data_IF_929674007409
#
_entry.id   IF_929674007409
#
_cell.length_a   1.000
_cell.length_b   1.000
_cell.length_c   1.000
_cell.angle_alpha   90.00
_cell.angle_beta   90.00
_cell.angle_gamma   90.00
#
_symmetry.space_group_name_H-M   'P 1'
#
loop_
_entity.id
_entity.type
_entity.pdbx_description
1 polymer ?
#
# COMPACT_ATOMS: atom_id res chain seq x y z
N UNK A 1 34.68 14.35 -12.85
CA UNK A 1 34.14 15.44 -11.28
C UNK A 1 32.11 14.81 -11.23
N UNK A 2 31.82 14.61 -10.13
CA UNK A 2 30.69 15.14 -9.95
C UNK A 2 29.88 16.23 -9.90
N UNK A 3 28.83 16.71 -10.92
CA UNK A 3 28.20 17.47 -10.92
C UNK A 3 27.79 18.13 -9.85
N UNK A 4 26.99 19.60 -9.22
CA UNK A 4 26.52 20.01 -7.96
C UNK A 4 24.91 19.35 -8.23
N UNK A 5 24.18 18.75 -9.16
CA UNK A 5 22.75 18.45 -9.29
C UNK A 5 23.32 16.44 -8.61
N UNK A 6 24.49 16.11 -8.91
CA UNK A 6 24.92 14.56 -8.55
C UNK A 6 25.32 14.86 -6.85
N UNK A 7 25.54 15.72 -6.78
CA UNK A 7 25.77 15.64 -5.43
C UNK A 7 24.62 16.42 -4.71
N UNK A 8 23.83 16.84 -4.68
CA UNK A 8 22.30 17.27 -3.94
C UNK A 8 21.62 15.84 -4.49
N UNK A 9 21.40 15.29 -5.35
CA UNK A 9 20.64 13.75 -5.40
C UNK A 9 21.14 13.09 -4.86
N UNK A 10 22.75 12.47 -4.18
CA UNK A 10 23.46 12.00 -3.44
C UNK A 10 22.97 12.28 -1.89
N UNK A 11 23.28 13.64 -1.78
CA UNK A 11 23.15 13.61 -0.46
C UNK A 11 21.38 13.94 0.03
N UNK A 12 20.70 14.14 -0.87
CA UNK A 12 19.33 13.98 -0.42
C UNK A 12 19.22 12.58 -0.74
N UNK A 13 19.20 12.03 -1.15
CA UNK A 13 19.18 10.25 -1.02
C UNK A 13 19.64 9.23 0.02
N UNK A 14 21.09 10.26 0.92
CA UNK A 14 21.58 9.49 1.68
C UNK A 14 21.20 9.86 2.74
N UNK A 15 20.82 11.36 3.26
CA UNK A 15 19.78 11.78 4.59
C UNK A 15 18.44 11.53 4.36
N UNK A 16 17.62 10.96 3.22
CA UNK A 16 16.21 10.73 3.59
C UNK A 16 17.02 9.23 4.24
N UNK A 17 17.61 8.47 3.26
CA UNK A 17 17.51 7.25 4.09
C UNK A 17 18.60 7.09 5.60
N UNK A 18 19.34 8.14 5.80
CA UNK A 18 19.90 8.11 7.25
C UNK A 18 18.86 8.37 8.15
N UNK A 19 17.74 8.97 8.03
CA UNK A 19 16.28 10.07 8.87
C UNK A 19 15.60 8.66 9.12
N UNK A 20 15.33 7.78 7.87
CA UNK A 20 14.23 7.10 7.76
C UNK A 20 15.01 6.13 8.64
N UNK A 21 16.03 5.49 8.37
CA UNK A 21 16.86 3.96 9.01
C UNK A 21 17.48 4.62 10.93
N UNK A 22 17.21 5.76 11.41
CA UNK A 22 17.18 5.96 12.57
C UNK A 22 15.83 6.18 13.18
N UNK A 23 14.99 6.42 12.68
CA UNK A 23 13.88 6.34 12.99
C UNK A 23 13.07 4.84 13.16
N UNK A 24 13.86 3.91 12.29
CA UNK A 24 13.30 2.76 12.56
C UNK A 24 14.29 2.09 13.73
N UNK A 25 15.29 2.40 13.80
CA UNK A 25 16.33 1.61 14.84
C UNK A 25 15.38 2.37 16.42
N UNK A 26 15.20 3.49 16.30
CA UNK A 26 14.68 4.18 17.67
C UNK A 26 13.12 3.15 17.73
N UNK A 27 12.69 3.06 16.60
CA UNK A 27 11.20 2.74 16.54
C UNK A 27 11.74 1.35 17.65
N UNK A 28 12.23 0.53 16.62
CA UNK A 28 12.76 -0.86 17.47
C UNK A 28 13.01 -0.81 18.39
N UNK A 29 14.07 -0.43 19.16
CA UNK A 29 14.54 0.56 20.44
C UNK A 29 13.24 0.40 21.51
N UNK A 30 12.05 1.54 21.17
CA UNK A 30 11.41 1.59 21.88
C UNK A 30 10.03 0.19 22.24
N UNK A 31 10.25 -0.69 21.44
CA UNK A 31 9.55 -1.60 21.49
C UNK A 31 9.47 -2.50 22.66
N UNK A 32 8.54 -1.91 23.56
CA UNK A 32 8.28 -3.23 24.53
C UNK A 32 7.67 -4.29 25.19
N UNK A 33 7.86 -5.17 24.99
CA UNK A 33 7.53 -6.44 25.31
C UNK A 33 5.89 -6.84 25.91
N UNK A 34 6.29 -5.89 27.04
CA UNK A 34 5.22 -5.80 28.20
C UNK A 34 3.76 -5.11 28.17
N UNK A 35 2.84 -5.14 27.84
CA UNK A 35 1.81 -4.63 28.05
C UNK A 35 1.47 -3.41 28.25
N UNK A 36 1.31 -2.18 28.19
CA UNK A 36 0.95 -0.99 29.25
C UNK A 36 -0.17 -1.19 29.99
N UNK A 37 -0.18 -0.77 31.13
CA UNK A 37 -1.30 -1.21 32.04
C UNK A 37 -2.24 -0.74 31.92
N UNK A 38 -2.61 0.29 31.04
CA UNK A 38 -3.91 0.34 30.54
C UNK A 38 -4.60 -0.39 29.28
N UNK A 39 -3.70 -1.22 29.28
CA UNK A 39 -4.55 -2.58 27.96
C UNK A 39 -4.43 -3.93 28.66
N UNK A 40 -3.56 -3.90 29.71
CA UNK A 40 -4.08 -5.12 30.50
C UNK A 40 -5.02 -6.52 29.91
N UNK A 41 -6.02 -5.08 30.25
CA UNK A 41 -7.44 -5.35 29.86
C UNK A 41 -8.20 -5.95 28.77
N UNK A 42 -6.91 -5.97 27.90
CA UNK A 42 -7.52 -5.62 26.26
C UNK A 42 -6.70 -6.47 25.53
N UNK A 43 -5.39 -6.70 25.82
CA UNK A 43 -4.79 -7.55 25.01
C UNK A 43 -3.95 -9.05 26.07
N UNK A 44 -3.84 -10.16 25.60
CA UNK A 44 -3.40 -11.13 25.95
C UNK A 44 -1.77 -11.11 26.06
N UNK A 45 -1.38 -11.38 26.95
CA UNK A 45 0.34 -10.63 27.01
C UNK A 45 1.10 -11.96 25.95
N UNK A 46 0.69 -13.24 25.46
CA UNK A 46 1.35 -13.82 24.41
C UNK A 46 1.13 -13.25 23.09
N UNK A 47 -0.26 -13.35 22.77
CA UNK A 47 -0.33 -11.92 21.73
C UNK A 47 0.11 -10.67 21.22
N UNK A 48 -0.13 -10.26 22.25
CA UNK A 48 1.12 -8.76 22.25
C UNK A 48 2.42 -9.24 22.36
N UNK A 49 2.79 -9.85 23.23
CA UNK A 49 4.64 -10.46 22.71
C UNK A 49 5.08 -10.95 21.01
N UNK A 50 3.69 -11.70 20.79
CA UNK A 50 4.15 -11.92 19.33
C UNK A 50 3.85 -11.04 18.42
N UNK A 51 2.87 -9.80 18.39
CA UNK A 51 2.84 -8.63 17.69
C UNK A 51 4.32 -7.78 17.74
N UNK A 52 5.02 -7.40 18.78
CA UNK A 52 6.12 -6.84 19.04
C UNK A 52 7.47 -7.48 18.51
N UNK A 53 7.42 -8.85 18.32
CA UNK A 53 8.05 -9.96 17.85
C UNK A 53 8.20 -9.72 16.10
N UNK A 54 6.77 -9.44 16.05
CA UNK A 54 6.32 -9.66 14.70
C UNK A 54 7.17 -8.11 13.85
N UNK A 55 6.78 -7.05 14.49
CA UNK A 55 7.01 -5.57 14.30
C UNK A 55 8.79 -5.27 14.45
N UNK A 56 9.25 -5.87 15.11
CA UNK A 56 10.80 -6.25 15.51
C UNK A 56 11.27 -6.86 14.14
N UNK A 57 10.66 -8.03 13.86
CA UNK A 57 11.52 -9.13 13.19
C UNK A 57 11.11 -8.04 11.42
N UNK A 58 10.28 -7.74 11.18
CA UNK A 58 9.84 -7.06 9.76
C UNK A 58 10.39 -5.88 9.69
N UNK A 59 10.47 -5.41 10.93
CA UNK A 59 11.51 -3.61 10.33
C UNK A 59 13.17 -4.33 10.50
N UNK A 60 13.11 -4.75 11.39
CA UNK A 60 14.86 -5.69 11.24
C UNK A 60 15.55 -5.72 9.55
N UNK A 61 14.14 -6.50 8.99
CA UNK A 61 14.33 -7.18 7.62
C UNK A 61 13.93 -5.92 6.96
N UNK A 62 13.37 -4.73 6.92
CA UNK A 62 13.46 -3.94 6.08
C UNK A 62 14.45 -3.13 6.31
N UNK A 63 14.78 -2.20 7.39
CA UNK A 63 16.61 -1.77 7.29
C UNK A 63 17.56 -2.44 6.45
N UNK A 64 17.77 -3.93 6.26
CA UNK A 64 18.80 -4.72 5.78
C UNK A 64 18.20 -4.64 3.97
N UNK A 65 16.74 -4.83 3.65
CA UNK A 65 16.71 -4.47 2.39
C UNK A 65 16.65 -2.72 1.66
N UNK A 66 16.46 -2.31 2.80
CA UNK A 66 16.99 -1.01 2.17
C UNK A 66 17.99 -0.26 2.14
N UNK A 67 19.00 -0.49 3.11
CA UNK A 67 20.31 -0.58 3.21
C UNK A 67 20.86 -1.06 1.54
N UNK A 68 20.55 -2.61 1.73
CA UNK A 68 21.16 -2.75 0.41
C UNK A 68 20.51 -2.02 -0.95
N UNK A 69 19.28 -1.82 -1.14
CA UNK A 69 18.50 -1.20 -2.29
C UNK A 69 19.41 0.19 -2.42
N UNK A 70 19.87 0.81 -1.61
CA UNK A 70 20.64 2.06 -1.93
C UNK A 70 22.46 1.45 -1.97
N UNK A 71 22.68 0.42 -1.56
CA UNK A 71 24.02 0.29 -1.79
C UNK A 71 23.90 -0.46 -3.23
N UNK A 72 23.19 -0.86 -3.74
CA UNK A 72 23.03 -1.23 -5.13
C UNK A 72 22.78 0.00 -6.41
N UNK A 73 22.25 1.21 -5.85
CA UNK A 73 21.60 2.10 -6.29
C UNK A 73 23.53 2.44 -6.75
N UNK A 74 23.51 3.24 -5.26
CA UNK A 74 25.57 3.78 -5.62
C UNK A 74 26.20 2.91 -6.43
N UNK A 75 26.23 1.34 -5.95
CA UNK A 75 27.17 0.70 -6.71
C UNK A 75 26.88 0.69 -8.54
N UNK A 76 25.70 0.88 -8.58
CA UNK A 76 25.14 0.96 -10.08
C UNK A 76 25.26 2.34 -10.69
N UNK A 77 25.45 3.19 -9.79
CA UNK A 77 25.19 4.68 -10.58
C UNK A 77 26.91 5.06 -10.73
N UNK A 78 27.95 4.64 -9.49
CA UNK A 78 29.42 4.95 -9.34
C UNK A 78 30.06 4.51 -10.35
N UNK A 79 29.99 3.36 -10.62
CA UNK A 79 30.31 2.27 -11.71
C UNK A 79 29.75 2.24 -13.36
N UNK A 80 28.76 3.53 -13.54
CA UNK A 80 28.42 4.35 -15.01
C UNK A 80 27.42 3.38 -15.42
N UNK A 81 26.90 2.47 -14.36
CA UNK A 81 26.01 1.33 -15.15
C UNK A 81 25.10 1.91 -15.79
N UNK A 82 24.25 3.38 -15.51
CA UNK A 82 23.26 3.83 -16.02
C UNK A 82 23.37 4.41 -17.49
N UNK A 83 24.99 5.08 -17.70
CA UNK A 83 25.83 5.03 -19.41
C UNK A 83 25.90 4.22 -19.84
N UNK A 84 26.55 2.59 -19.14
CA UNK A 84 26.70 1.59 -19.63
C UNK A 84 25.53 1.27 -20.20
N UNK A 85 24.50 1.25 -19.82
CA UNK A 85 23.05 0.67 -20.44
C UNK A 85 22.87 1.63 -21.50
N UNK A 86 22.71 3.07 -21.16
CA UNK A 86 22.28 3.81 -22.48
C UNK A 86 22.86 3.59 -23.71
N UNK A 87 24.34 3.09 -23.51
CA UNK A 87 25.19 2.94 -25.02
C UNK A 87 24.98 1.73 -25.48
N UNK A 88 24.43 0.02 -24.48
CA UNK A 88 24.28 -1.32 -24.80
C UNK A 88 23.18 -0.91 -26.01
N UNK A 89 21.64 -0.01 -24.85
CA UNK A 89 20.36 -0.07 -25.66
C UNK A 89 20.16 0.70 -27.10
N UNK A 90 21.46 1.91 -26.92
CA UNK A 90 21.48 2.58 -28.20
C UNK A 90 22.11 2.16 -29.42
N UNK A 91 22.88 0.46 -29.32
CA UNK A 91 23.36 -0.35 -29.76
C UNK A 91 22.23 -1.11 -30.53
N UNK A 92 21.23 -1.15 -30.49
CA UNK A 92 20.31 -1.50 -30.83
C UNK A 92 19.45 -1.07 -32.27
N UNK A 93 19.84 0.30 -32.09
CA UNK A 93 19.22 0.93 -33.40
C UNK A 93 17.79 1.25 -33.97
N UNK A 94 17.34 0.92 -32.39
CA UNK A 94 15.72 1.67 -32.18
C UNK A 94 15.64 3.23 -31.71
N UNK A 95 14.51 2.98 -32.38
CA UNK A 95 14.07 4.71 -31.84
C UNK A 95 14.41 5.43 -31.27
N UNK A 96 14.06 6.52 -30.73
CA UNK A 96 14.40 7.21 -29.49
C UNK A 96 13.06 6.64 -28.55
N UNK A 97 12.05 6.74 -29.02
CA UNK A 97 11.03 6.09 -28.36
C UNK A 97 10.88 4.62 -27.63
N UNK A 98 11.16 3.67 -28.55
CA UNK A 98 11.38 2.18 -28.12
C UNK A 98 13.25 2.22 -27.19
N UNK A 99 13.95 2.84 -27.57
CA UNK A 99 15.18 2.74 -27.08
C UNK A 99 14.94 3.34 -25.59
N UNK A 100 13.93 4.72 -25.20
CA UNK A 100 13.32 4.66 -23.55
C UNK A 100 12.96 3.84 -23.49
N UNK A 101 11.62 3.21 -23.84
CA UNK A 101 11.24 2.15 -22.97
C UNK A 101 11.62 0.53 -23.18
N UNK A 102 12.93 0.18 -23.93
CA UNK A 102 13.55 -1.08 -23.75
C UNK A 102 14.27 -0.51 -22.42
N UNK A 103 15.17 0.16 -22.59
CA UNK A 103 15.96 1.18 -21.03
C UNK A 103 15.40 1.52 -20.14
N UNK A 104 13.97 1.71 -19.55
CA UNK A 104 13.85 1.39 -18.30
C UNK A 104 13.00 0.20 -17.87
N UNK A 105 12.60 -0.26 -19.03
CA UNK A 105 12.29 -1.69 -19.16
C UNK A 105 13.36 -2.50 -18.29
N UNK A 106 14.62 -3.04 -19.23
CA UNK A 106 15.81 -3.55 -18.36
C UNK A 106 15.85 -3.08 -16.51
N UNK A 107 16.12 -1.47 -16.86
CA UNK A 107 16.16 -1.23 -15.07
C UNK A 107 14.86 -1.78 -14.36
N UNK A 108 13.69 -1.88 -14.64
CA UNK A 108 12.68 -2.31 -13.83
C UNK A 108 12.57 -3.61 -13.75
N UNK A 109 13.39 -4.38 -14.91
CA UNK A 109 13.26 -5.87 -14.70
C UNK A 109 14.59 -6.67 -13.94
N UNK A 110 15.95 -5.50 -14.11
CA UNK A 110 17.12 -5.70 -12.84
C UNK A 110 16.27 -5.47 -11.83
N UNK A 111 15.66 -4.27 -11.26
CA UNK A 111 15.04 -3.85 -10.06
C UNK A 111 14.16 -5.47 -9.36
N UNK A 112 13.35 -5.53 -10.13
CA UNK A 112 12.33 -7.05 -9.77
C UNK A 112 13.36 -8.20 -9.63
N UNK A 113 14.30 -8.34 -10.39
CA UNK A 113 14.90 -9.56 -9.83
C UNK A 113 15.58 -9.29 -8.54
N UNK A 114 16.76 -8.22 -8.13
CA UNK A 114 17.12 -7.80 -6.94
C UNK A 114 16.08 -8.04 -5.64
N UNK A 115 14.81 -7.63 -6.04
CA UNK A 115 13.63 -7.58 -5.16
C UNK A 115 13.28 -8.47 -4.84
N UNK A 116 13.73 -10.04 -5.54
CA UNK A 116 12.42 -11.33 -6.00
C UNK A 116 13.27 -12.03 -4.42
N UNK A 117 14.45 -12.28 -4.17
CA UNK A 117 14.70 -12.61 -2.63
C UNK A 117 14.10 -12.17 -1.62
N UNK A 118 14.17 -10.80 -1.74
CA UNK A 118 13.58 -10.63 -0.28
C UNK A 118 12.02 -10.54 -0.30
N UNK A 119 11.49 -10.51 -1.19
CA UNK A 119 10.23 -10.91 -1.19
C UNK A 119 9.60 -12.50 -1.08
N UNK A 120 10.48 -13.09 -1.59
CA UNK A 120 10.31 -14.92 -0.92
C UNK A 120 10.91 -14.87 0.46
N UNK A 121 11.54 -13.69 1.02
CA UNK A 121 12.15 -14.40 2.45
C UNK A 121 10.87 -13.49 3.62
N UNK A 122 10.08 -12.28 2.79
CA UNK A 122 9.36 -11.90 3.69
C UNK A 122 7.94 -12.49 4.07
N UNK A 123 7.39 -13.69 2.61
CA UNK A 123 6.13 -14.10 2.43
C UNK A 123 6.62 -15.22 2.83
N UNK A 124 7.59 -16.42 2.39
CA UNK A 124 7.66 -17.44 3.18
C UNK A 124 8.88 -17.93 4.41
N UNK A 125 9.18 -16.70 5.12
CA UNK A 125 10.39 -17.05 6.11
C UNK A 125 9.40 -16.38 7.41
N UNK A 126 9.49 -14.80 6.81
CA UNK A 126 8.63 -13.83 8.30
C UNK A 126 7.45 -14.24 8.70
N UNK A 127 6.65 -13.74 7.31
CA UNK A 127 4.98 -14.05 7.80
C UNK A 127 4.69 -15.21 7.84
N UNK A 128 5.25 -16.64 7.40
CA UNK A 128 4.84 -17.95 7.62
C UNK A 128 5.38 -18.30 9.05
N UNK A 129 6.58 -17.48 9.66
CA UNK A 129 7.08 -17.77 11.48
C UNK A 129 6.17 -17.46 12.21
N UNK A 130 5.19 -16.01 11.50
CA UNK A 130 4.12 -15.52 12.83
C UNK A 130 2.88 -16.61 12.20
N UNK A 131 2.80 -17.46 11.31
CA UNK A 131 1.16 -17.83 10.89
C UNK A 131 0.25 -17.08 10.00
N UNK A 132 1.20 -16.11 9.50
CA UNK A 132 0.41 -15.24 8.49
C UNK A 132 0.31 -15.64 7.33
N UNK A 133 0.82 -16.26 6.68
CA UNK A 133 1.16 -16.80 5.03
C UNK A 133 0.06 -17.48 5.00
N UNK A 134 -0.57 -17.26 3.57
CA UNK A 134 -1.39 -18.40 3.33
C UNK A 134 -0.73 -18.74 2.02
N UNK A 135 0.07 -18.23 1.36
CA UNK A 135 0.12 -18.14 -0.31
C UNK A 135 0.73 -19.16 -0.61
N UNK A 136 0.61 -19.94 -1.48
CA UNK A 136 1.56 -21.08 -2.21
C UNK A 136 2.16 -20.57 -3.06
N UNK A 137 4.07 -21.49 -3.59
CA UNK A 137 4.62 -20.97 -4.61
C UNK A 137 4.23 -20.46 -5.90
N UNK A 138 2.64 -21.37 -6.12
CA UNK A 138 2.10 -20.86 -7.81
C UNK A 138 1.51 -19.83 -7.22
N UNK A 139 0.85 -19.19 -6.11
CA UNK A 139 0.13 -17.98 -6.15
C UNK A 139 1.25 -16.79 -5.71
N UNK A 140 2.53 -16.87 -5.29
CA UNK A 140 2.90 -15.80 -5.32
C UNK A 140 3.46 -15.57 -6.53
N UNK A 141 3.86 -16.92 -7.84
CA UNK A 141 5.07 -16.88 -9.10
C UNK A 141 3.57 -15.71 -9.75
N UNK A 142 2.47 -16.46 -10.01
CA UNK A 142 1.42 -16.02 -10.91
C UNK A 142 0.70 -14.50 -10.70
N UNK A 143 0.91 -14.42 -9.44
CA UNK A 143 0.44 -12.76 -8.50
C UNK A 143 1.79 -11.97 -9.61
N UNK A 144 2.76 -12.08 -9.65
CA UNK A 144 4.37 -11.36 -9.62
C UNK A 144 4.24 -11.43 -11.04
N UNK A 145 3.38 -12.17 -12.07
CA UNK A 145 3.43 -12.36 -13.08
C UNK A 145 2.45 -11.99 -14.21
N UNK A 146 1.17 -11.68 -13.62
CA UNK A 146 0.45 -11.31 -13.76
C UNK A 146 0.19 -9.72 -13.21
N UNK A 147 1.47 -8.99 -12.26
CA UNK A 147 2.00 -7.84 -11.81
C UNK A 147 2.61 -7.38 -13.20
N UNK A 148 3.35 -7.93 -13.07
CA UNK A 148 4.27 -7.35 -14.46
C UNK A 148 3.88 -7.18 -15.73
N UNK A 149 2.82 -8.17 -16.28
CA UNK A 149 2.06 -8.43 -17.37
C UNK A 149 1.10 -6.75 -17.17
N UNK A 150 0.21 -6.44 -16.23
CA UNK A 150 -0.30 -5.43 -15.96
C UNK A 150 0.56 -4.03 -15.79
N UNK A 151 2.10 -3.70 -14.85
CA UNK A 151 2.74 -2.88 -15.05
C UNK A 151 3.52 -2.61 -16.49
N UNK A 152 3.43 -3.62 -17.61
CA UNK A 152 4.11 -3.49 -18.89
C UNK A 152 2.61 -2.97 -19.52
N UNK A 153 1.84 -3.34 -19.53
CA UNK A 153 0.54 -2.50 -20.28
C UNK A 153 -0.14 -1.88 -20.14
N UNK A 154 -0.12 -1.20 -18.52
CA UNK A 154 -0.24 0.10 -17.84
C UNK A 154 0.79 1.03 -17.89
N UNK A 155 1.89 0.71 -16.92
CA UNK A 155 3.24 1.47 -16.74
C UNK A 155 3.74 1.89 -17.96
N UNK A 156 3.79 0.88 -19.22
CA UNK A 156 4.54 0.74 -20.38
C UNK A 156 4.15 1.75 -21.78
N UNK A 157 2.73 1.81 -21.57
CA UNK A 157 1.34 2.49 -21.95
C UNK A 157 1.87 4.26 -21.58
N UNK A 158 1.80 4.69 -20.26
CA UNK A 158 1.81 5.56 -19.94
C UNK A 158 3.73 5.72 -19.84
N UNK A 159 4.93 5.28 -19.98
CA UNK A 159 5.68 5.78 -20.25
C UNK A 159 5.89 5.93 -21.42
N UNK A 160 5.56 4.98 -22.60
CA UNK A 160 5.66 5.69 -23.79
C UNK A 160 4.87 6.98 -24.34
N UNK A 161 3.73 7.21 -23.69
CA UNK A 161 3.06 8.28 -23.89
C UNK A 161 3.90 9.64 -23.54
N UNK A 162 4.29 9.18 -22.11
CA UNK A 162 4.78 10.37 -21.68
C UNK A 162 6.33 10.82 -22.73
N UNK A 163 7.03 9.70 -23.12
CA UNK A 163 8.39 10.02 -23.59
C UNK A 163 8.04 10.37 -25.07
N UNK A 164 6.98 10.07 -25.75
CA UNK A 164 6.42 10.56 -27.26
C UNK A 164 5.99 11.98 -26.59
N UNK A 165 5.45 12.61 -25.94
CA UNK A 165 4.70 13.95 -25.60
C UNK A 165 6.14 14.64 -25.51
N UNK A 166 7.53 13.99 -24.81
CA UNK A 166 8.58 14.86 -24.39
C UNK A 166 9.66 15.01 -26.01
N UNK A 167 8.90 13.97 -26.54
CA UNK A 167 10.04 13.67 -27.84
C UNK A 167 8.93 14.91 -28.88
N UNK A 168 7.71 15.09 -28.89
CA UNK A 168 6.88 16.02 -29.65
C UNK A 168 6.20 16.90 -29.60
N UNK A 169 6.04 17.37 -28.27
CA UNK A 169 5.27 18.49 -27.65
C UNK A 169 6.12 19.82 -27.33
N UNK A 170 7.23 19.75 -27.76
CA UNK A 170 7.77 21.21 -27.51
C UNK A 170 8.14 21.66 -26.37
N UNK A 171 8.13 22.76 -26.04
CA UNK A 171 8.42 23.53 -24.82
C UNK A 171 7.62 23.31 -23.45
N UNK A 172 6.00 22.80 -23.96
CA UNK A 172 5.63 22.89 -22.79
C UNK A 172 4.66 21.05 -22.69
N UNK A 173 5.92 20.06 -23.41
CA UNK A 173 5.43 18.88 -23.52
C UNK A 173 5.51 18.51 -21.77
N UNK A 174 5.94 18.57 -20.74
CA UNK A 174 5.45 18.62 -19.69
C UNK A 174 4.90 19.02 -18.51
N UNK A 175 3.90 19.91 -19.52
CA UNK A 175 2.30 20.33 -19.22
C UNK A 175 1.89 19.08 -19.58
N UNK A 176 1.81 18.76 -20.90
CA UNK A 176 1.04 17.69 -21.52
C UNK A 176 1.29 16.37 -20.50
N UNK A 177 2.45 16.07 -20.50
CA UNK A 177 2.72 14.76 -19.60
C UNK A 177 1.72 14.58 -18.00
N UNK A 178 1.86 16.03 -17.73
CA UNK A 178 1.47 16.17 -16.46
C UNK A 178 -0.18 15.84 -16.23
N UNK A 179 -0.31 16.65 -16.97
CA UNK A 179 -2.33 15.75 -17.68
C UNK A 179 -2.73 15.28 -18.00
N UNK A 180 -1.50 14.44 -18.72
CA UNK A 180 -1.80 12.77 -19.00
C UNK A 180 -1.70 11.66 -17.95
N UNK A 181 -0.37 12.31 -17.05
CA UNK A 181 -0.35 11.02 -15.99
C UNK A 181 -1.66 11.65 -14.48
N UNK A 182 -2.11 12.54 -14.85
CA UNK A 182 -3.20 13.11 -13.37
C UNK A 182 -4.63 12.72 -13.99
N UNK A 183 -4.86 12.41 -15.70
CA UNK A 183 -6.01 12.14 -15.94
C UNK A 183 -6.01 10.53 -15.38
N UNK A 184 -4.91 9.58 -16.22
CA UNK A 184 -4.60 8.17 -15.69
C UNK A 184 -4.80 7.93 -14.45
N UNK A 185 -4.12 8.41 -13.65
CA UNK A 185 -4.01 8.34 -12.28
C UNK A 185 -5.60 8.57 -11.77
N UNK A 186 -6.33 9.13 -11.59
CA UNK A 186 -7.75 9.35 -11.54
C UNK A 186 -8.66 8.30 -12.00
N UNK A 187 -8.56 7.80 -13.55
CA UNK A 187 -9.07 6.39 -14.00
C UNK A 187 -8.70 5.57 -13.82
N UNK A 188 -7.56 5.03 -13.09
CA UNK A 188 -7.02 4.26 -12.60
C UNK A 188 -7.63 3.93 -10.92
N UNK A 189 -7.51 4.98 -10.33
CA UNK A 189 -8.25 5.31 -8.47
C UNK A 189 -9.60 4.61 -9.16
N UNK A 190 -10.28 4.71 -10.34
CA UNK A 190 -11.79 4.29 -10.38
C UNK A 190 -11.73 2.68 -10.79
N UNK A 191 -10.75 2.47 -12.40
CA UNK A 191 -10.53 1.14 -12.67
C UNK A 191 -10.03 0.39 -11.78
N UNK A 192 -9.18 0.02 -11.13
CA UNK A 192 -8.30 -0.54 -10.29
C UNK A 192 -9.11 -1.60 -9.44
N UNK A 193 -10.05 -1.17 -8.47
CA UNK A 193 -11.10 -1.96 -7.89
C UNK A 193 -11.51 -3.07 -8.60
N UNK A 194 -12.22 -2.70 -9.64
CA UNK A 194 -13.13 -3.33 -10.18
C UNK A 194 -12.88 -4.14 -11.82
N UNK A 195 -11.52 -3.76 -12.12
CA UNK A 195 -11.22 -4.49 -13.26
C UNK A 195 -9.28 -5.02 -13.05
N UNK A 196 -8.71 -4.42 -12.10
CA UNK A 196 -7.19 -4.84 -12.12
C UNK A 196 -7.73 -6.00 -10.57
N UNK A 197 -8.40 -5.46 -9.43
CA UNK A 197 -8.40 -6.16 -8.59
C UNK A 197 -8.90 -8.13 -8.71
N UNK A 198 -9.79 -7.73 -9.22
CA UNK A 198 -10.51 -9.20 -10.26
C UNK A 198 -9.74 -10.31 -10.39
N UNK A 199 -8.45 -9.56 -11.32
CA UNK A 199 -7.52 -10.42 -11.53
C UNK A 199 -6.44 -11.51 -10.92
N UNK A 200 -6.69 -10.64 -9.67
CA UNK A 200 -6.02 -11.69 -8.13
C UNK A 200 -6.54 -11.94 -7.31
N UNK A 201 -7.86 -11.52 -7.16
CA UNK A 201 -9.03 -11.77 -5.91
C UNK A 201 -10.23 -12.41 -6.81
N UNK A 202 -10.65 -13.19 -6.14
CA UNK A 202 -11.94 -13.36 -6.04
C UNK A 202 -13.32 -12.58 -5.75
N UNK A 203 -14.31 -12.01 -6.30
CA UNK A 203 -14.92 -11.47 -5.48
C UNK A 203 -16.41 -12.10 -5.68
N UNK A 204 -17.20 -12.25 -4.52
CA UNK A 204 -18.26 -13.04 -4.41
C UNK A 204 -19.66 -12.06 -3.63
N UNK A 205 -20.44 -11.80 -3.87
CA UNK A 205 -22.04 -11.62 -3.13
C UNK A 205 -22.04 -11.84 -1.80
N UNK A 206 -22.14 -11.10 -0.89
CA UNK A 206 -22.51 -11.15 0.63
C UNK A 206 -23.48 -12.05 0.54
N UNK A 207 -23.09 -13.59 1.53
CA UNK A 207 -24.80 -14.06 1.89
C UNK A 207 -26.19 -13.51 2.53
N UNK A 208 -27.10 -13.57 2.30
CA UNK A 208 -28.00 -13.59 2.38
C UNK A 208 -27.65 -14.11 4.37
N UNK A 209 -28.05 -13.48 5.39
CA UNK A 209 -27.87 -13.63 6.82
C UNK A 209 -27.97 -12.47 7.64
N UNK A 210 -27.69 -12.20 8.99
CA UNK A 210 -27.52 -11.53 9.85
C UNK A 210 -26.63 -10.13 9.66
N UNK A 211 -25.33 -10.62 9.50
CA UNK A 211 -24.18 -9.67 8.72
C UNK A 211 -25.28 -8.61 7.41
N UNK A 212 -25.15 -9.26 6.46
CA UNK A 212 -25.60 -8.51 5.96
C UNK A 212 -26.63 -7.36 5.74
N UNK A 213 -27.55 -8.03 6.48
CA UNK A 213 -28.75 -7.30 7.46
C UNK A 213 -28.18 -6.28 8.09
N UNK A 214 -27.73 -6.35 8.96
CA UNK A 214 -27.18 -5.15 9.42
C UNK A 214 -26.34 -4.46 8.99
N UNK A 215 -25.71 -4.65 8.23
CA UNK A 215 -24.76 -3.68 7.09
C UNK A 215 -25.98 -2.96 6.41
N UNK A 216 -27.25 -3.24 5.50
CA UNK A 216 -27.87 -2.28 4.79
C UNK A 216 -28.61 -1.72 5.95
N UNK A 217 -28.83 -2.04 7.06
CA UNK A 217 -29.75 -1.00 8.06
C UNK A 217 -28.14 -0.05 8.70
N UNK A 218 -27.29 -0.10 9.08
CA UNK A 218 -25.98 0.83 8.99
C UNK A 218 -26.30 1.85 7.41
N UNK A 219 -26.35 0.93 6.53
CA UNK A 219 -26.06 2.15 5.36
C UNK A 219 -27.32 3.25 5.55
N UNK A 220 -28.42 2.62 5.60
CA UNK A 220 -29.95 3.09 5.55
C UNK A 220 -29.87 4.34 6.77
N UNK A 221 -29.50 4.09 7.83
CA UNK A 221 -29.48 4.76 8.95
C UNK A 221 -28.56 5.99 8.52
N UNK A 222 -27.48 5.74 8.06
CA UNK A 222 -26.27 6.81 7.60
C UNK A 222 -26.80 7.40 6.05
N UNK A 223 -27.47 6.80 5.41
CA UNK A 223 -27.77 7.35 4.13
C UNK A 223 -26.78 7.50 2.94
N UNK A 224 -26.20 6.43 3.45
CA UNK A 224 -24.71 5.74 2.70
C UNK A 224 -25.45 4.81 1.16
N UNK A 225 -25.04 5.26 -0.17
CA UNK A 225 -25.33 4.68 -1.09
C UNK A 225 -24.66 3.40 -1.48
N UNK A 226 -25.11 2.55 -0.49
CA UNK A 226 -24.66 1.42 -1.26
C UNK A 226 -25.25 0.21 -1.89
N UNK A 227 -24.80 0.04 -2.94
CA UNK A 227 -25.19 -0.40 -3.95
C UNK A 227 -24.99 -2.28 -4.24
N UNK A 228 -23.61 -2.40 -3.03
CA UNK A 228 -23.38 -4.11 -3.11
C UNK A 228 -22.30 -4.58 -1.96
N UNK A 229 -22.84 -5.73 -1.86
CA UNK A 229 -21.32 -6.14 -0.27
C UNK A 229 -20.90 -7.38 -1.04
N UNK A 230 -19.44 -7.25 -1.07
CA UNK A 230 -18.83 -8.31 -1.29
C UNK A 230 -17.87 -8.77 -0.91
N UNK A 231 -17.17 -10.22 -1.26
CA UNK A 231 -16.92 -10.91 -0.37
C UNK A 231 -15.33 -11.40 -0.82
N UNK A 232 -14.33 -10.83 -0.45
CA UNK A 232 -12.53 -10.72 -1.47
C UNK A 232 -12.00 -12.22 -0.60
N UNK A 233 -11.28 -13.15 -1.06
CA UNK A 233 -10.31 -14.43 -1.08
C UNK A 233 -9.12 -13.68 -0.50
N UNK A 234 -9.16 -12.99 0.82
CA UNK A 234 -8.19 -12.81 1.67
C UNK A 234 -7.08 -13.46 2.17
N UNK A 235 -7.87 -14.66 2.02
CA UNK A 235 -7.75 -16.10 3.05
C UNK A 235 -6.32 -16.64 2.21
N UNK A 236 -6.95 -16.74 0.74
CA UNK A 236 -5.60 -17.27 -0.22
C UNK A 236 -4.34 -16.78 -0.37
N UNK A 237 -3.94 -15.62 0.32
CA UNK A 237 -2.89 -14.82 0.64
C UNK A 237 -2.55 -14.39 1.71
N UNK A 238 -3.03 -14.22 2.54
CA UNK A 238 -2.91 -13.93 4.34
C UNK A 238 -4.09 -14.12 4.88
N UNK A 239 -3.66 -14.51 6.32
CA UNK A 239 -4.91 -14.30 7.75
C UNK A 239 -5.05 -12.76 8.07
N UNK A 240 -4.85 -11.85 7.66
CA UNK A 240 -4.81 -10.60 8.25
C UNK A 240 -6.37 -10.08 7.54
N UNK A 241 -6.60 -9.54 8.34
CA UNK A 241 -7.87 -8.57 8.09
C UNK A 241 -8.20 -7.43 7.40
N UNK A 242 -8.89 -7.31 6.31
CA UNK A 242 -9.22 -6.09 5.79
C UNK A 242 -10.78 -5.73 4.95
N UNK A 243 -10.82 -4.22 4.99
CA UNK A 243 -12.12 -3.75 4.29
C UNK A 243 -11.82 -2.80 3.69
N UNK A 244 -12.65 -2.54 2.87
CA UNK A 244 -12.29 -1.19 1.69
C UNK A 244 -13.74 -0.82 1.30
N UNK A 245 -14.12 0.06 0.61
CA UNK A 245 -15.13 0.87 -0.08
C UNK A 245 -14.48 1.27 -1.48
N UNK A 246 -15.35 0.74 -2.22
CA UNK A 246 -15.63 0.67 -4.22
C UNK A 246 -16.65 1.51 -4.90
N UNK A 247 -16.10 2.05 -5.95
CA UNK A 247 -16.98 2.62 -6.40
C UNK A 247 -17.30 4.03 -6.53
N UNK A 248 -18.04 4.24 -7.67
CA UNK A 248 -17.91 6.16 -8.20
C UNK A 248 -19.44 7.19 -7.44
N UNK A 249 -19.67 7.62 -7.45
CA UNK A 249 -21.00 8.52 -7.20
C UNK A 249 -21.95 8.17 -5.99
N UNK A 250 -23.15 7.76 -6.65
CA UNK A 250 -24.05 7.04 -6.05
C UNK A 250 -24.13 5.74 -5.99
N UNK A 251 -23.02 4.97 -6.82
CA UNK A 251 -22.66 3.28 -6.83
C UNK A 251 -21.75 3.17 -6.03
N UNK A 252 -21.29 3.20 -4.21
CA UNK A 252 -20.49 2.46 -3.72
C UNK A 252 -20.89 1.16 -3.42
N UNK A 253 -19.81 0.32 -3.18
CA UNK A 253 -20.26 -0.77 -3.09
C UNK A 253 -18.67 -0.91 -1.53
N UNK A 254 -19.28 -2.00 -0.77
CA UNK A 254 -18.30 -2.73 -0.03
C UNK A 254 -17.76 -3.62 -0.27
N UNK A 255 -16.33 -3.76 0.14
CA UNK A 255 -15.55 -5.26 0.11
C UNK A 255 -14.80 -5.53 1.27
N UNK A 256 -15.20 -6.57 1.52
CA UNK A 256 -15.13 -7.75 3.16
C UNK A 256 -14.03 -8.58 2.97
N UNK A 257 -13.09 -8.76 2.93
CA UNK A 257 -12.06 -9.68 3.66
C UNK A 257 -12.65 -11.11 4.46
N UNK A 258 -12.67 -12.43 3.63
CA UNK A 258 -13.31 -13.15 4.24
C UNK A 258 -12.59 -13.49 6.35
N UNK A 259 -11.05 -13.10 5.77
CA UNK A 259 -10.46 -13.31 7.01
C UNK A 259 -11.27 -12.62 8.14
N UNK A 260 -12.02 -11.20 7.56
CA UNK A 260 -12.09 -10.26 8.78
C UNK A 260 -13.88 -10.56 9.04
N UNK A 261 -14.34 -11.42 8.32
CA UNK A 261 -15.81 -11.83 8.32
C UNK A 261 -15.91 -12.81 9.17
N UNK A 262 -14.66 -14.14 8.79
CA UNK A 262 -14.77 -15.09 9.90
C UNK A 262 -13.95 -14.96 11.26
N UNK A 263 -13.36 -13.60 11.05
CA UNK A 263 -12.35 -13.45 12.45
C UNK A 263 -13.32 -12.15 13.59
N UNK A 264 -14.68 -12.38 13.39
CA UNK A 264 -15.06 -10.85 14.35
C UNK A 264 -16.94 -11.33 14.35
N UNK A 265 -17.36 -10.84 15.07
CA UNK A 265 -18.87 -10.92 15.54
C UNK A 265 -18.88 -9.91 14.30
N UNK A 266 -20.41 -10.06 14.38
CA UNK A 266 -21.38 -9.02 13.87
C UNK A 266 -20.91 -7.35 14.23
N UNK A 267 -21.51 -7.36 15.43
CA UNK A 267 -21.74 -6.07 15.98
C UNK A 267 -19.68 -5.10 15.61
N UNK A 268 -18.99 -6.12 15.77
CA UNK A 268 -17.42 -5.45 15.69
C UNK A 268 -17.59 -5.11 14.16
N UNK A 269 -18.06 -6.06 13.39
CA UNK A 269 -17.82 -5.88 11.72
C UNK A 269 -18.82 -4.10 11.45
N UNK A 270 -20.12 -3.92 11.64
CA UNK A 270 -20.93 -2.97 11.84
C UNK A 270 -19.83 -1.85 12.27
N UNK A 271 -19.14 -2.26 13.81
CA UNK A 271 -18.49 -1.20 14.12
C UNK A 271 -17.66 -0.62 12.89
N UNK A 272 -16.57 -1.34 12.66
CA UNK A 272 -15.48 -1.45 11.85
C UNK A 272 -16.27 -0.33 10.39
N UNK A 273 -17.38 -1.32 10.14
CA UNK A 273 -18.00 -0.25 9.31
C UNK A 273 -18.69 0.96 9.22
N UNK A 274 -19.01 1.26 10.28
CA UNK A 274 -19.24 2.79 10.20
C UNK A 274 -18.45 3.66 10.67
N UNK A 275 -16.96 3.54 11.30
CA UNK A 275 -15.74 4.02 11.08
C UNK A 275 -15.14 4.11 9.40
N UNK A 276 -15.28 3.25 8.47
CA UNK A 276 -15.35 3.35 7.47
C UNK A 276 -15.92 4.16 7.00
N UNK A 277 -17.45 3.83 6.73
CA UNK A 277 -18.64 4.88 6.41
C UNK A 277 -18.41 6.66 6.55
N UNK A 278 -18.01 6.80 7.75
CA UNK A 278 -17.39 8.10 8.48
C UNK A 278 -16.28 8.58 7.76
N UNK A 279 -15.22 8.16 7.29
CA UNK A 279 -14.17 8.73 5.94
C UNK A 279 -15.32 8.92 5.10
N UNK A 280 -15.70 8.29 4.72
CA UNK A 280 -16.48 8.38 3.36
C UNK A 280 -17.74 10.10 3.78
N UNK A 281 -18.27 9.73 4.67
CA UNK A 281 -19.37 11.42 4.70
C UNK A 281 -18.18 12.55 5.40
N UNK A 282 -17.18 12.34 6.02
CA UNK A 282 -16.25 13.50 5.93
C UNK A 282 -15.16 13.31 5.14
N UNK A 283 -15.31 13.45 3.84
CA UNK A 283 -14.56 13.07 2.10
C UNK A 283 -13.21 13.30 2.38
N UNK A 284 -12.52 12.15 3.33
CA UNK A 284 -11.48 11.79 3.69
C UNK A 284 -10.61 10.96 2.65
N UNK A 285 -11.52 10.31 1.92
CA UNK A 285 -10.64 10.14 0.64
C UNK A 285 -10.29 11.11 -0.21
N UNK A 286 -11.40 12.11 -0.68
CA UNK A 286 -11.34 13.42 -1.43
C UNK A 286 -10.04 14.29 -0.87
N UNK A 287 -9.95 13.68 0.30
CA UNK A 287 -9.27 15.17 0.94
C UNK A 287 -7.57 14.56 1.16
N UNK A 288 -7.59 13.45 0.84
CA UNK A 288 -6.38 12.25 0.73
C UNK A 288 -6.05 11.85 2.08
N UNK A 289 -7.13 12.16 3.51
CA UNK A 289 -7.30 11.75 4.58
C UNK A 289 -7.31 10.88 5.24
N UNK A 290 -8.06 9.68 3.83
CA UNK A 290 -8.26 8.44 4.14
C UNK A 290 -6.94 7.08 4.00
N UNK A 291 -5.19 8.31 3.62
CA UNK A 291 -4.01 7.32 3.84
C UNK A 291 -4.14 6.97 5.22
N UNK A 292 -3.41 5.54 5.03
CA UNK A 292 -3.24 5.22 6.38
C UNK A 292 -1.83 5.68 6.73
N UNK A 293 -0.89 6.28 5.70
CA UNK A 293 0.09 6.71 6.21
C UNK A 293 0.71 8.53 5.85
N UNK A 294 -0.42 9.38 6.55
CA UNK A 294 -0.18 10.54 5.87
C UNK A 294 1.56 10.95 5.97
N UNK A 295 1.67 11.94 5.14
CA UNK A 295 3.01 12.63 5.55
C UNK A 295 2.81 12.86 7.20
N UNK A 296 4.12 12.94 7.92
CA UNK A 296 4.14 13.36 9.19
C UNK A 296 3.92 14.89 9.33
N UNK A 297 3.72 15.92 8.36
CA UNK A 297 4.13 17.50 8.78
C UNK A 297 2.12 17.74 8.38
N UNK A 298 1.74 16.57 7.26
CA UNK A 298 0.29 17.02 7.05
C UNK A 298 -0.78 16.24 7.86
N UNK A 299 -0.24 15.21 8.90
CA UNK A 299 -0.68 14.18 10.01
C UNK A 299 -0.94 15.34 10.84
N UNK A 300 -0.15 15.77 10.86
CA UNK A 300 0.26 16.43 12.52
C UNK A 300 -0.69 18.50 12.06
N UNK A 301 -0.43 18.55 10.87
CA UNK A 301 -1.24 19.69 11.00
C UNK A 301 -3.30 18.95 10.43
N UNK A 302 -3.29 18.15 10.38
CA UNK A 302 -5.01 18.14 9.56
C UNK A 302 -5.01 16.71 10.07
N UNK A 303 -4.70 15.33 10.64
CA UNK A 303 -5.12 14.50 11.15
C UNK A 303 -5.07 14.42 12.42
N UNK A 304 -6.56 14.80 12.99
CA UNK A 304 -7.41 14.44 14.36
C UNK A 304 -7.41 13.67 14.66
N UNK A 305 -6.41 12.59 14.55
CA UNK A 305 -6.81 11.10 15.37
C UNK A 305 -6.47 11.12 16.78
N UNK A 306 -6.92 11.49 17.18
CA UNK A 306 -6.29 11.37 18.74
C UNK A 306 -6.07 9.74 18.34
N UNK A 307 -4.32 9.92 19.56
CA UNK A 307 -3.69 8.60 19.70
C UNK A 307 -5.04 7.52 20.25
N UNK A 308 -4.90 6.28 19.69
CA UNK A 308 -5.46 4.62 20.56
C UNK A 308 -6.14 5.02 21.84
N UNK A 309 -5.58 5.69 22.98
CA UNK A 309 -5.43 5.35 24.23
C UNK A 309 -6.30 6.99 24.82
N UNK A 310 -6.64 7.55 23.58
CA UNK A 310 -7.49 9.10 23.79
C UNK A 310 -8.73 8.28 23.00
N UNK A 311 -8.89 7.69 22.11
CA UNK A 311 -10.26 7.16 21.20
C UNK A 311 -11.22 6.27 22.32
N UNK A 312 -9.93 5.32 23.23
CA UNK A 312 -10.34 4.03 24.00
C UNK A 312 -11.39 5.09 25.26
N UNK A 313 -10.57 5.97 25.86
CA UNK A 313 -10.83 6.97 26.58
C UNK A 313 -12.17 7.54 26.21
N UNK A 314 -12.22 8.08 25.01
CA UNK A 314 -13.42 8.81 25.01
C UNK A 314 -14.97 7.86 24.27
N UNK A 315 -14.21 6.45 23.66
CA UNK A 315 -15.23 5.39 23.63
C UNK A 315 -16.06 4.76 25.26
N UNK A 316 -15.50 4.92 26.28
CA UNK A 316 -15.30 4.63 27.45
C UNK A 316 -16.03 5.46 28.05
N UNK A 317 -16.08 6.77 28.26
CA UNK A 317 -16.43 8.04 28.46
C UNK A 317 -17.76 7.97 27.87
N UNK A 318 -18.03 7.82 26.70
CA UNK A 318 -19.29 8.02 26.27
C UNK A 318 -20.11 6.31 26.59
N UNK A 319 -19.63 5.74 26.44
CA UNK A 319 -20.21 3.99 26.98
C UNK A 319 -20.63 3.96 28.48
N UNK A 320 -20.16 4.45 29.27
CA UNK A 320 -20.54 5.18 30.64
C UNK A 320 -21.43 6.27 30.84
N UNK A 321 -21.72 7.09 29.92
CA UNK A 321 -22.87 7.97 29.64
C UNK A 321 -24.30 8.02 29.31
N UNK A 322 -23.94 6.75 28.36
CA UNK A 322 -25.53 6.23 27.87
C UNK A 322 -25.77 5.19 28.31
N UNK A 323 -25.09 4.12 28.92
CA UNK A 323 -25.69 3.02 30.22
C UNK A 323 -25.88 3.73 31.37
N UNK A 324 -25.91 5.34 31.71
CA UNK A 324 -26.25 5.53 33.37
C UNK A 324 -27.64 6.51 32.58
#
# INVERSE_FOLDING_TARGET
MLNTFAIAIILMLGIKFLVNFIAELLNVAALNREVPDEFKEVFDKASYRKAQDYTAATTKFRLLKSSFDLAVLFIFWFSGGFSWLDVYVRAFGLNSLFTGLVYVGVLMAASILFSLPFAIYITFVIEERFGLNRTTVATFVLDRIKGILLGVLIGGSLLASILWLFEFGGESAWVYAWAVMSVAMVILLFIAPRFLMPLFYKFTLLEDGELKAAIYALAGKLKFPLSGIYVIDGSRRSSKANAFFSGFGKHKRIALFDTLIAGSAVPELVAVLAHEIGHYKKKHSILGLAEIEPHPFYAFINYSHPPLLERFQKIREHARKTLS
#
